data_IF_888386915160
#
_entry.id   IF_888386915160
#
_cell.length_a   1.000
_cell.length_b   1.000
_cell.length_c   1.000
_cell.angle_alpha   90.00
_cell.angle_beta   90.00
_cell.angle_gamma   90.00
#
_symmetry.space_group_name_H-M   'P 1'
#
loop_
_entity.id
_entity.type
_entity.pdbx_description
1 polymer ?
#
# COMPACT_ATOMS: atom_id res chain seq x y z
N UNK A 1 5.98 -24.29 9.54
CA UNK A 1 6.61 -23.27 9.56
C UNK A 1 8.01 -23.72 8.47
N UNK A 2 8.01 -23.20 7.13
CA UNK A 2 8.96 -23.55 6.19
C UNK A 2 9.57 -22.15 6.32
N UNK A 3 11.09 -21.91 6.29
CA UNK A 3 11.88 -21.44 6.05
C UNK A 3 12.07 -20.25 4.75
N UNK A 4 12.35 -19.31 5.08
CA UNK A 4 12.83 -18.17 4.29
C UNK A 4 12.83 -18.60 2.71
N UNK A 5 12.06 -18.99 2.27
CA UNK A 5 11.49 -18.78 0.47
C UNK A 5 11.54 -17.42 0.19
N UNK A 6 12.73 -17.14 -0.02
CA UNK A 6 13.18 -15.84 -0.62
C UNK A 6 12.11 -14.84 -1.56
N UNK A 7 11.86 -14.12 -0.14
CA UNK A 7 10.49 -13.36 -0.73
C UNK A 7 11.24 -11.97 -1.25
N UNK A 8 10.62 -11.61 -2.60
CA UNK A 8 11.19 -10.60 -3.18
C UNK A 8 10.78 -9.35 -2.39
N UNK A 9 11.74 -8.76 -2.12
CA UNK A 9 11.35 -7.86 -0.90
C UNK A 9 11.67 -6.32 -1.72
N UNK A 10 10.88 -5.69 -1.44
CA UNK A 10 11.41 -4.17 -1.92
C UNK A 10 12.23 -3.72 -0.77
N UNK A 11 13.25 -2.97 -0.97
CA UNK A 11 14.16 -2.22 -0.42
C UNK A 11 13.37 -0.94 0.87
N UNK A 12 13.73 -0.64 1.83
CA UNK A 12 12.82 0.34 2.81
C UNK A 12 12.94 1.67 2.28
N UNK A 13 13.89 2.32 1.26
CA UNK A 13 13.97 3.08 0.65
C UNK A 13 13.16 3.17 -0.58
N UNK A 14 12.87 2.00 -1.34
CA UNK A 14 12.16 2.36 -2.51
C UNK A 14 10.67 2.27 -1.72
N UNK A 15 10.05 1.19 -1.14
CA UNK A 15 8.90 0.77 -0.76
C UNK A 15 8.63 2.23 0.12
N UNK A 16 9.26 3.06 0.73
CA UNK A 16 8.63 4.48 1.71
C UNK A 16 8.48 5.34 0.32
N UNK A 17 8.88 5.08 -0.97
CA UNK A 17 9.25 6.45 -1.77
C UNK A 17 7.59 5.91 -2.55
N UNK A 18 7.64 4.59 -3.03
CA UNK A 18 5.96 4.13 -3.66
C UNK A 18 5.25 4.49 -2.28
N UNK A 19 5.05 4.57 -1.39
CA UNK A 19 4.43 4.72 -0.27
C UNK A 19 3.48 6.14 -0.78
N UNK A 20 4.94 7.20 -0.16
CA UNK A 20 5.04 8.50 -1.17
C UNK A 20 3.63 9.02 -2.54
N UNK A 21 4.15 8.24 -2.85
CA UNK A 21 3.94 8.32 -4.22
C UNK A 21 1.85 7.63 -4.69
N UNK A 22 2.15 6.81 -3.97
CA UNK A 22 0.49 6.21 -4.11
C UNK A 22 -0.34 6.78 -2.42
N UNK A 23 0.28 7.07 -1.72
CA UNK A 23 -0.54 8.84 -0.81
C UNK A 23 -1.10 9.39 -1.33
N UNK A 24 0.07 10.47 -2.70
CA UNK A 24 -0.49 11.28 -2.87
C UNK A 24 -1.31 11.30 -4.52
N UNK A 25 -1.61 10.16 -4.87
CA UNK A 25 -2.46 9.77 -6.06
C UNK A 25 -3.44 8.72 -6.09
N UNK A 26 -3.24 8.03 -4.60
CA UNK A 26 -4.29 6.93 -4.40
C UNK A 26 -4.61 6.87 -2.45
N UNK A 27 -5.09 8.09 -2.18
CA UNK A 27 -5.01 8.06 -0.76
C UNK A 27 -6.60 7.03 -0.75
N UNK A 28 -7.32 6.33 -1.33
CA UNK A 28 -7.97 5.91 -0.88
C UNK A 28 -7.72 4.00 -0.75
N UNK A 29 -6.48 4.45 -1.04
CA UNK A 29 -5.46 3.04 -1.19
C UNK A 29 -5.32 2.28 -0.06
N UNK A 30 -5.25 3.56 1.39
CA UNK A 30 -4.90 3.39 2.66
C UNK A 30 -6.54 2.93 3.08
N UNK A 31 -7.59 3.03 2.47
CA UNK A 31 -9.04 2.78 3.63
C UNK A 31 -9.11 1.32 3.76
N UNK A 32 -9.38 0.97 4.98
CA UNK A 32 -9.70 0.01 5.44
C UNK A 32 -10.74 0.37 6.79
N UNK A 33 -11.52 1.01 6.27
CA UNK A 33 -12.85 0.97 7.32
C UNK A 33 -13.83 0.03 7.44
N UNK A 34 -13.95 -0.74 6.41
CA UNK A 34 -14.62 -2.17 5.87
C UNK A 34 -13.84 -3.19 4.59
N UNK A 35 -14.07 -4.16 4.67
CA UNK A 35 -13.91 -5.03 3.33
C UNK A 35 -13.87 -4.86 2.31
N UNK A 36 -14.73 -4.15 1.69
CA UNK A 36 -14.95 -2.98 0.44
C UNK A 36 -14.09 -2.53 0.77
N UNK A 37 -13.97 -1.85 0.94
CA UNK A 37 -12.38 -0.77 1.01
C UNK A 37 -11.11 -1.16 0.81
N UNK A 38 -10.96 -2.16 2.18
CA UNK A 38 -9.83 -3.03 1.65
C UNK A 38 -9.20 -3.75 0.42
N UNK A 39 -10.52 -4.52 -0.19
CA UNK A 39 -10.94 -5.07 -1.79
C UNK A 39 -10.40 -3.77 -2.52
N UNK A 40 -11.17 -2.81 -2.96
CA UNK A 40 -10.61 -1.39 -3.84
C UNK A 40 -9.31 -1.18 -3.03
N UNK A 41 -8.99 -0.89 -2.12
CA UNK A 41 -7.49 -0.17 -1.86
C UNK A 41 -6.49 -1.68 -2.42
N UNK A 42 -6.79 -2.61 -2.38
CA UNK A 42 -5.37 -3.89 -3.05
C UNK A 42 -5.74 -3.99 -4.06
N UNK A 43 -6.82 -3.62 -4.51
CA UNK A 43 -6.85 -4.13 -6.48
C UNK A 43 -5.74 -2.34 -6.87
N UNK A 44 -6.68 -1.41 -6.52
CA UNK A 44 -5.49 -0.07 -6.74
C UNK A 44 -4.21 -0.27 -6.32
N UNK A 45 -3.49 -0.79 -5.43
CA UNK A 45 -1.93 -1.02 -4.83
C UNK A 45 -1.24 -1.50 -5.90
N UNK A 46 -2.04 -3.08 -6.25
CA UNK A 46 -1.84 -4.36 -7.24
C UNK A 46 -1.40 -3.54 -8.82
N UNK A 47 -2.65 -2.51 -9.27
CA UNK A 47 -2.42 -1.78 -10.23
C UNK A 47 -1.16 -0.74 -10.37
N UNK A 48 -1.21 -0.07 -9.14
CA UNK A 48 -0.63 0.98 -8.98
C UNK A 48 1.26 0.64 -9.08
N UNK A 49 1.52 -1.21 -8.68
CA UNK A 49 2.35 -1.86 -8.40
C UNK A 49 3.17 -2.26 -9.72
N UNK A 50 2.17 -2.58 -10.46
CA UNK A 50 2.22 -3.15 -11.86
C UNK A 50 2.85 -1.71 -13.03
N UNK A 51 2.54 -1.00 -12.76
CA UNK A 51 2.39 0.12 -13.68
C UNK A 51 3.72 0.33 -13.26
N UNK A 52 4.33 0.81 -12.03
CA UNK A 52 5.63 1.46 -11.47
C UNK A 52 6.55 0.74 -12.06
N UNK A 53 6.30 -1.25 -11.55
CA UNK A 53 7.72 -1.92 -12.00
C UNK A 53 7.77 -2.06 -13.77
N UNK A 54 6.47 -1.74 -14.12
CA UNK A 54 6.50 -1.51 -15.56
C UNK A 54 7.62 -0.36 -16.10
N UNK A 55 7.31 0.80 -15.37
CA UNK A 55 8.35 2.11 -16.02
C UNK A 55 9.41 2.19 -15.85
N UNK A 56 9.72 1.21 -14.75
CA UNK A 56 11.61 1.06 -14.44
C UNK A 56 11.95 -0.60 -14.80
N UNK A 57 11.57 -0.93 -15.61
CA UNK A 57 11.97 -1.95 -16.52
C UNK A 57 11.95 -3.12 -16.17
N UNK A 58 11.08 -3.28 -14.62
CA UNK A 58 11.30 -4.51 -14.00
C UNK A 58 10.29 -5.84 -14.26
N UNK A 59 10.62 -6.90 -15.28
CA UNK A 59 9.53 -7.67 -15.53
C UNK A 59 9.60 -8.85 -14.66
N UNK A 60 8.47 -8.70 -13.36
CA UNK A 60 8.00 -10.42 -12.75
C UNK A 60 7.06 -11.49 -13.12
N UNK A 61 7.23 -12.39 -13.42
CA UNK A 61 6.49 -13.48 -13.68
C UNK A 61 4.86 -13.42 -12.46
N UNK A 62 4.17 -14.28 -12.55
CA UNK A 62 2.62 -14.27 -11.97
C UNK A 62 3.01 -14.24 -10.60
N UNK A 63 4.21 -15.37 -10.09
CA UNK A 63 4.43 -15.60 -8.86
C UNK A 63 5.03 -14.99 -8.16
N UNK A 64 5.55 -14.22 -9.21
CA UNK A 64 6.52 -13.12 -8.32
C UNK A 64 6.31 -11.74 -8.24
N UNK A 65 5.23 -11.59 -8.71
CA UNK A 65 4.64 -10.37 -8.61
C UNK A 65 3.79 -10.14 -7.11
N UNK A 66 2.82 -11.45 -7.12
CA UNK A 66 2.05 -11.74 -6.02
C UNK A 66 2.57 -11.94 -4.76
N UNK A 67 3.75 -12.88 -4.70
CA UNK A 67 5.02 -12.16 -3.93
C UNK A 67 5.11 -10.59 -3.26
N UNK A 68 5.63 -10.18 -4.07
CA UNK A 68 5.33 -8.77 -4.43
C UNK A 68 4.80 -7.74 -3.58
N UNK A 69 2.72 -8.34 -3.62
CA UNK A 69 2.35 -7.76 -3.26
C UNK A 69 1.91 -8.21 -2.03
N UNK A 70 2.01 -9.12 -1.91
CA UNK A 70 2.24 -9.61 -0.03
C UNK A 70 3.00 -8.56 0.47
N UNK A 71 4.59 -8.37 0.37
CA UNK A 71 5.32 -8.09 1.14
C UNK A 71 5.04 -6.56 1.15
N UNK A 72 4.18 -5.57 -0.29
CA UNK A 72 3.90 -4.82 -0.13
C UNK A 72 2.73 -4.38 1.10
N UNK A 73 1.73 -5.10 0.85
CA UNK A 73 0.23 -4.90 1.82
C UNK A 73 0.73 -4.93 3.61
N UNK A 74 1.14 -6.58 3.12
CA UNK A 74 2.05 -6.98 4.77
C UNK A 74 2.94 -6.07 5.90
N UNK A 75 3.59 -4.81 4.94
CA UNK A 75 4.39 -3.86 5.56
C UNK A 75 4.13 -3.60 6.77
N UNK A 76 4.61 -3.31 8.23
CA UNK A 76 4.47 -2.48 9.15
C UNK A 76 4.00 -0.76 8.74
N UNK A 77 4.93 -0.43 7.79
CA UNK A 77 5.04 1.14 7.42
C UNK A 77 3.15 1.21 6.46
N UNK A 78 2.46 0.15 5.94
CA UNK A 78 1.55 0.44 5.18
C UNK A 78 0.56 0.79 6.37
N UNK A 79 0.32 -0.06 7.45
CA UNK A 79 -0.36 0.30 8.64
C UNK A 79 -0.27 1.43 9.20
N UNK A 80 1.11 1.70 9.73
CA UNK A 80 1.59 3.19 10.23
C UNK A 80 0.62 4.25 9.45
N UNK A 81 0.57 4.03 8.23
CA UNK A 81 0.06 5.13 7.14
C UNK A 81 -1.49 5.06 7.34
N UNK A 82 -1.86 4.30 7.04
CA UNK A 82 -3.46 4.11 7.08
C UNK A 82 -3.84 4.57 8.43
N UNK A 83 -3.34 4.68 9.53
CA UNK A 83 -3.66 4.94 10.68
C UNK A 83 -3.31 6.38 10.78
N UNK A 84 -2.26 6.94 10.29
CA UNK A 84 -2.13 8.31 10.34
C UNK A 84 -2.92 9.42 9.44
N UNK A 85 -3.45 8.57 8.21
CA UNK A 85 -4.59 9.34 7.00
C UNK A 85 -5.66 9.35 7.84
N UNK A 86 -6.26 7.85 8.78
CA UNK A 86 -7.41 8.42 9.54
C UNK A 86 -7.91 9.19 10.58
N UNK A 87 -6.45 9.27 11.52
CA UNK A 87 -5.92 10.28 12.38
C UNK A 87 -6.38 11.62 11.51
N UNK A 88 -5.66 12.02 10.28
CA UNK A 88 -5.78 13.20 9.59
C UNK A 88 -7.78 13.53 9.16
N UNK A 89 -8.21 12.65 9.06
CA UNK A 89 -9.24 12.58 8.30
C UNK A 89 -10.83 12.94 9.48
N UNK A 90 -9.90 12.41 10.76
CA UNK A 90 -10.99 12.61 11.85
C UNK A 90 -10.73 13.70 12.81
N UNK A 91 -9.86 14.66 12.26
CA UNK A 91 -9.81 16.07 12.94
C UNK A 91 -10.21 17.22 11.87
N UNK A 92 -10.94 17.27 11.27
CA UNK A 92 -11.86 17.87 10.21
C UNK A 92 -13.26 17.94 10.53
N UNK A 93 -13.55 17.55 12.20
CA UNK A 93 -15.26 17.45 12.47
C UNK A 93 -15.38 18.07 13.69
N UNK A 94 -14.88 18.68 14.25
CA UNK A 94 -14.95 19.39 15.56
C UNK A 94 -14.64 20.72 15.62
N UNK A 95 -15.21 21.68 15.31
CA UNK A 95 -15.49 22.99 14.92
C UNK A 95 -16.34 23.46 14.51
N UNK A 96 -17.67 22.98 13.94
CA UNK A 96 -19.44 23.74 14.05
C UNK A 96 -20.41 23.46 14.82
N UNK A 97 -20.63 23.44 16.40
CA UNK A 97 -21.35 23.53 16.52
C UNK A 97 -21.53 24.39 18.02
N UNK A 98 -21.53 25.65 17.71
CA UNK A 98 -21.86 26.66 18.74
C UNK A 98 -23.60 27.00 19.36
#
# INVERSE_FOLDING_TARGET
MNSARNLIQLSNFYRAKLYDELELKHPEAFDNSDDEACIRGTEVMCRFLKERLTEDNIELNEDGFDMLCQDFFGSHLFYERADKLKAKGTGDKAEDSL
#
